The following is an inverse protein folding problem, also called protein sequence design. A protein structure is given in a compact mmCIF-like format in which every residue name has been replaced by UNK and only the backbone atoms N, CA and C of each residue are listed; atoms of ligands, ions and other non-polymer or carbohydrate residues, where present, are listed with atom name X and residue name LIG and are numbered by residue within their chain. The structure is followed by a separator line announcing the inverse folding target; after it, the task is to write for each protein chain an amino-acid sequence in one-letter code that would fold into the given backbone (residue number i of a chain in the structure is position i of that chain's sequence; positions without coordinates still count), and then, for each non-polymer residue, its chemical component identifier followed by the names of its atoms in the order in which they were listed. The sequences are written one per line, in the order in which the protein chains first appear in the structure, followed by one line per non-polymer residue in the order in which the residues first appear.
data_IF_729341595452
#
_entry.id   IF_729341595452
#
_cell.length_a   1.000
_cell.length_b   1.000
_cell.length_c   1.000
_cell.angle_alpha   90.00
_cell.angle_beta   90.00
_cell.angle_gamma   90.00
#
_symmetry.space_group_name_H-M   'P 1'
#
loop_
_entity.id
_entity.type
_entity.pdbx_description
1 polymer ?
#
# COMPACT_ATOMS: atom_id res chain seq x y z
N UNK A 1 17.65 4.25 -17.76
CA UNK A 1 17.47 3.88 -16.38
C UNK A 1 16.86 5.22 -15.41
N UNK A 2 15.81 5.34 -14.46
CA UNK A 2 15.58 6.73 -13.23
C UNK A 2 15.71 5.97 -11.84
N UNK A 3 16.62 7.33 -11.09
CA UNK A 3 16.94 6.64 -9.88
C UNK A 3 16.52 7.89 -9.14
N UNK A 4 16.17 7.99 -7.72
CA UNK A 4 15.55 8.55 -6.72
C UNK A 4 15.92 8.32 -5.70
N UNK A 5 15.90 9.17 -4.90
CA UNK A 5 16.18 9.13 -3.31
C UNK A 5 14.62 9.26 -2.44
N UNK A 6 14.43 8.38 -1.75
CA UNK A 6 12.91 8.23 -1.21
C UNK A 6 13.30 8.85 0.36
N UNK A 7 12.47 9.93 0.25
CA UNK A 7 12.54 10.31 1.90
C UNK A 7 11.87 10.25 2.86
N UNK A 8 10.67 9.03 2.73
CA UNK A 8 9.46 8.84 3.46
C UNK A 8 8.76 9.89 4.57
N UNK A 9 8.81 10.73 3.94
CA UNK A 9 7.95 12.02 4.87
C UNK A 9 6.70 11.48 4.90
N UNK A 10 5.82 11.99 5.52
CA UNK A 10 4.50 11.62 6.05
C UNK A 10 3.67 11.81 4.43
N UNK A 11 2.68 11.00 4.86
CA UNK A 11 1.95 11.24 3.60
C UNK A 11 2.03 9.60 2.69
N UNK A 12 1.09 10.06 1.46
CA UNK A 12 1.34 9.10 0.35
C UNK A 12 2.09 10.07 -1.23
N UNK A 13 3.00 9.24 -1.64
CA UNK A 13 3.72 9.77 -3.09
C UNK A 13 3.79 8.61 -3.57
N UNK A 14 3.63 8.72 -5.00
CA UNK A 14 4.05 7.79 -6.06
C UNK A 14 5.12 7.96 -6.42
N UNK A 15 6.34 7.63 -6.40
CA UNK A 15 7.97 7.36 -6.93
C UNK A 15 8.29 7.54 -7.81
N UNK A 16 7.81 6.44 -8.78
CA UNK A 16 8.10 6.02 -9.74
C UNK A 16 6.65 4.88 -10.18
N UNK A 17 6.58 4.89 -11.35
CA UNK A 17 5.84 4.23 -12.60
C UNK A 17 6.33 4.26 -13.79
N UNK A 18 5.88 2.84 -14.17
CA UNK A 18 6.51 1.78 -15.25
C UNK A 18 5.14 1.21 -15.65
N UNK A 19 5.34 0.72 -17.01
CA UNK A 19 3.65 -0.17 -17.67
C UNK A 19 2.93 -0.76 -16.78
N UNK A 20 4.02 -1.86 -16.09
CA UNK A 20 3.80 -2.92 -15.18
C UNK A 20 3.42 -2.66 -13.87
N UNK A 21 4.36 -2.23 -12.95
CA UNK A 21 4.39 -1.87 -12.15
C UNK A 21 4.77 -0.16 -11.64
N UNK A 22 4.28 -0.09 -10.15
CA UNK A 22 3.98 1.53 -9.60
C UNK A 22 4.95 1.32 -7.63
N UNK A 23 5.86 2.11 -8.02
CA UNK A 23 6.33 2.29 -6.50
C UNK A 23 6.08 3.45 -5.51
N UNK A 24 5.42 3.26 -4.79
CA UNK A 24 4.88 4.74 -3.65
C UNK A 24 5.44 4.48 -2.42
N UNK A 25 5.70 5.68 -1.72
CA UNK A 25 6.26 5.53 0.16
C UNK A 25 4.48 6.00 0.78
N UNK A 26 4.30 5.35 1.46
CA UNK A 26 3.14 5.44 2.14
C UNK A 26 3.40 5.50 3.54
N UNK A 27 3.19 6.77 4.36
CA UNK A 27 4.16 6.90 5.60
C UNK A 27 2.68 7.23 6.16
N UNK A 28 2.67 6.46 8.04
CA UNK A 28 1.42 7.20 8.27
C UNK A 28 1.84 7.63 9.69
N UNK A 29 1.35 8.92 10.18
CA UNK A 29 1.30 9.44 11.58
C UNK A 29 0.86 8.56 12.47
N UNK A 30 1.56 8.47 13.99
CA UNK A 30 0.68 7.84 14.40
C UNK A 30 -0.47 7.80 15.27
N UNK A 31 -1.50 7.04 15.01
CA UNK A 31 -2.65 6.57 15.60
C UNK A 31 -3.60 6.62 14.20
N UNK A 32 -3.14 6.56 13.37
CA UNK A 32 -3.58 7.43 11.72
C UNK A 32 -3.36 6.03 11.14
N UNK A 33 -4.86 6.33 10.03
CA UNK A 33 -4.26 4.81 9.36
C UNK A 33 -4.71 4.93 7.70
N UNK A 34 -4.17 4.21 6.66
CA UNK A 34 -4.58 4.37 5.18
C UNK A 34 -5.26 3.28 5.03
N UNK A 35 -6.31 3.40 4.35
CA UNK A 35 -7.49 2.37 3.82
C UNK A 35 -8.63 2.61 4.32
N UNK A 36 -9.39 1.22 4.52
CA UNK A 36 -10.82 0.89 5.60
C UNK A 36 -11.02 0.02 5.14
N UNK A 37 -12.61 -0.41 5.90
CA UNK A 37 -13.30 -1.98 5.19
C UNK A 37 -13.49 -1.83 3.89
N UNK A 38 -13.88 -0.82 3.25
CA UNK A 38 -14.20 -0.73 1.92
C UNK A 38 -13.01 -0.55 1.03
N UNK A 39 -11.66 -0.38 1.21
CA UNK A 39 -10.47 -0.35 0.38
C UNK A 39 -9.76 -0.92 -0.16
N UNK A 40 -10.00 -1.60 -1.27
CA UNK A 40 -9.13 -2.58 -2.11
C UNK A 40 -8.96 -2.06 -3.50
N UNK A 41 -7.94 -1.96 -4.04
CA UNK A 41 -7.06 -2.45 -5.27
C UNK A 41 -7.97 -3.07 -6.36
N UNK A 42 -8.70 -2.88 -6.93
CA UNK A 42 -9.71 -3.97 -7.85
C UNK A 42 -8.88 -4.30 -8.87
N UNK A 43 -7.98 -3.34 -9.23
CA UNK A 43 -7.27 -4.08 -10.44
C UNK A 43 -5.47 -4.33 -10.56
N UNK A 44 -5.07 -4.20 -8.62
CA UNK A 44 -3.67 -4.04 -8.79
C UNK A 44 -3.23 -5.09 -7.52
N UNK A 45 -2.38 -5.67 -7.22
CA UNK A 45 -2.09 -6.55 -6.19
C UNK A 45 -1.10 -5.14 -5.87
N UNK A 46 -1.25 -4.81 -4.05
CA UNK A 46 0.00 -4.22 -3.57
C UNK A 46 0.75 -5.00 -2.70
N UNK A 47 2.56 -5.14 -3.13
CA UNK A 47 3.33 -5.12 -2.01
C UNK A 47 3.69 -4.44 -1.00
N UNK A 48 3.89 -4.32 0.23
CA UNK A 48 4.18 -3.76 0.86
C UNK A 48 5.15 -3.97 1.95
N UNK A 49 6.48 -3.15 2.28
CA UNK A 49 7.60 -3.63 3.11
C UNK A 49 7.97 -2.66 4.10
N UNK A 50 7.59 -2.79 4.97
CA UNK A 50 7.89 -1.76 6.39
C UNK A 50 9.63 -1.71 6.01
N UNK A 51 9.70 -0.25 6.34
CA UNK A 51 11.31 -0.06 6.24
C UNK A 51 11.22 0.39 7.81
N UNK A 52 10.52 1.14 8.63
CA UNK A 52 10.50 1.54 10.19
C UNK A 52 9.47 1.88 10.47
N UNK A 53 9.15 1.16 12.02
CA UNK A 53 7.91 2.05 12.44
C UNK A 53 7.35 0.96 13.18
N UNK A 54 5.98 0.72 13.44
CA UNK A 54 5.34 -0.27 14.16
C UNK A 54 3.84 0.14 13.67
N UNK A 55 2.93 -1.27 13.09
CA UNK A 55 1.62 -1.00 12.86
C UNK A 55 0.89 -2.53 12.82
N UNK A 56 -0.22 -2.36 12.29
CA UNK A 56 -1.34 -3.45 12.09
C UNK A 56 -1.73 -3.51 10.45
N UNK A 57 -1.79 -4.41 10.24
CA UNK A 57 -2.55 -4.10 8.91
C UNK A 57 -3.58 -5.55 8.97
N UNK A 58 -4.62 -4.76 8.78
CA UNK A 58 -6.14 -5.72 8.28
C UNK A 58 -6.78 -5.82 7.09
N UNK A 59 -6.95 -7.21 7.08
CA UNK A 59 -7.29 -8.00 5.31
C UNK A 59 -8.04 -8.06 5.86
N UNK A 60 -9.26 -8.55 4.51
CA UNK A 60 -10.21 -9.22 4.52
C UNK A 60 -10.41 -9.78 3.05
N UNK A 61 -10.83 -11.15 3.16
CA UNK A 61 -10.63 -11.89 1.54
C UNK A 61 -11.74 -12.92 2.08
N UNK A 62 -12.58 -13.34 1.10
CA UNK A 62 -13.66 -14.25 1.31
C UNK A 62 -14.52 -14.58 2.51
N UNK A 63 -14.49 -13.58 2.99
CA UNK A 63 -15.56 -13.56 4.69
C UNK A 63 -14.43 -13.88 5.44
N UNK A 64 -12.85 -14.03 5.16
CA UNK A 64 -12.11 -14.17 6.28
C UNK A 64 -11.24 -12.75 6.80
N UNK A 65 -11.03 -12.40 7.83
CA UNK A 65 -10.53 -11.29 8.98
C UNK A 65 -9.23 -11.92 9.10
N UNK A 66 -8.05 -11.27 8.30
CA UNK A 66 -6.50 -11.32 9.17
C UNK A 66 -5.98 -10.13 9.82
N UNK A 67 -5.07 -10.06 10.62
CA UNK A 67 -4.51 -9.53 11.40
C UNK A 67 -2.78 -9.39 11.28
N UNK A 68 -2.40 -8.82 10.92
CA UNK A 68 -0.78 -9.24 10.41
C UNK A 68 0.04 -7.82 11.19
N UNK A 69 1.04 -7.88 12.65
CA UNK A 69 1.56 -6.92 13.17
C UNK A 69 3.07 -6.51 12.25
N UNK A 70 2.78 -5.11 11.95
CA UNK A 70 3.75 -4.71 11.05
C UNK A 70 5.10 -4.34 11.68
N UNK A 71 6.10 -4.35 11.68
CA UNK A 71 7.32 -4.10 12.22
C UNK A 71 8.47 -4.10 10.94
N UNK A 72 9.56 -3.03 11.07
CA UNK A 72 11.03 -3.05 10.44
C UNK A 72 10.97 -4.40 9.49
N UNK A 73 10.97 -4.42 8.42
CA UNK A 73 11.46 -5.47 8.06
C UNK A 73 10.35 -6.78 7.62
N UNK A 74 9.15 -6.12 7.83
CA UNK A 74 7.95 -6.91 7.33
C UNK A 74 8.02 -6.76 5.97
N UNK A 75 7.71 -7.70 5.45
CA UNK A 75 7.12 -8.12 3.84
C UNK A 75 5.54 -8.86 3.74
N UNK A 76 4.55 -8.02 2.76
CA UNK A 76 3.35 -9.11 2.90
C UNK A 76 2.95 -8.06 1.03
N UNK A 77 1.94 -9.06 0.70
CA UNK A 77 1.16 -8.74 -0.49
C UNK A 77 -0.54 -8.90 -0.23
N UNK A 78 -0.75 -7.65 -0.52
CA UNK A 78 -2.45 -8.31 -0.33
C UNK A 78 -2.82 -7.93 -1.79
N UNK A 79 -3.69 -8.67 -1.54
CA UNK A 79 -3.68 -9.00 -3.34
C UNK A 79 -5.45 -8.35 -4.21
N UNK A 80 -5.30 -8.35 -5.24
CA UNK A 80 -6.34 -7.28 -5.31
C UNK A 80 -7.52 -8.01 -5.18
N UNK A 81 -8.15 -7.15 -4.92
CA UNK A 81 -10.11 -7.72 -4.34
C UNK A 81 -10.34 -7.69 -3.10
N UNK A 82 -8.77 -7.44 -2.07
CA UNK A 82 -8.80 -7.96 -0.53
C UNK A 82 -8.86 -6.24 0.06
N UNK A 83 -10.31 -6.47 0.77
CA UNK A 83 -10.00 -5.08 1.40
C UNK A 83 -9.03 -5.43 2.87
N UNK A 84 -8.47 -3.64 2.34
CA UNK A 84 -7.32 -3.24 3.72
C UNK A 84 -7.66 -2.53 4.50
N UNK A 85 -6.91 -2.34 5.57
CA UNK A 85 -6.24 -0.91 6.73
C UNK A 85 -4.60 -1.09 6.77
N UNK A 86 -4.36 -0.45 6.76
CA UNK A 86 -2.62 -0.23 7.62
C UNK A 86 -2.93 1.10 8.73
N UNK A 87 -2.88 0.52 10.25
CA UNK A 87 -2.78 1.37 10.95
C UNK A 87 -1.20 1.27 11.70
N UNK A 88 -1.25 2.68 11.81
CA UNK A 88 0.22 3.22 12.40
C UNK A 88 -0.02 2.75 14.15
N UNK A 89 0.40 1.99 14.71
CA UNK A 89 -0.37 1.93 16.79
C UNK A 89 1.07 1.62 17.06
N UNK A 90 2.08 2.42 16.85
CA UNK A 90 3.49 2.94 17.33
C UNK A 90 3.21 4.62 17.47
N UNK A 91 4.41 5.28 18.10
CA UNK A 91 5.04 6.54 18.34
C UNK A 91 5.70 6.95 17.74
N UNK A 92 6.26 6.65 16.45
CA UNK A 92 6.62 7.06 15.31
C UNK A 92 6.06 6.85 13.88
N UNK A 93 6.69 7.86 13.22
CA UNK A 93 6.38 7.28 11.97
C UNK A 93 6.13 6.06 11.10
N UNK A 94 5.14 5.22 10.79
CA UNK A 94 5.06 4.04 10.62
C UNK A 94 5.57 4.10 8.15
N UNK A 95 6.57 3.91 8.06
CA UNK A 95 7.46 3.95 6.82
C UNK A 95 7.24 2.71 5.75
N UNK A 96 6.31 2.84 4.99
CA UNK A 96 6.40 1.78 3.94
C UNK A 96 6.48 2.19 2.71
N UNK A 97 7.82 0.96 2.17
CA UNK A 97 7.36 1.03 0.52
C UNK A 97 6.60 0.25 -0.18
N UNK A 98 5.66 0.57 -1.31
CA UNK A 98 4.58 -0.35 -2.02
C UNK A 98 4.73 -0.54 -3.32
N UNK A 99 4.47 -1.26 -3.44
CA UNK A 99 4.73 -1.90 -5.44
C UNK A 99 3.11 -2.00 -5.47
N UNK A 100 2.80 -1.25 -7.01
CA UNK A 100 1.29 -2.18 -7.21
C UNK A 100 1.44 -2.49 -8.42
N UNK A 101 0.91 -3.35 -8.83
CA UNK A 101 1.13 -4.25 -9.93
C UNK A 101 -0.02 -4.65 -10.97
N UNK A 102 -0.88 -4.22 -11.64
CA UNK A 102 -0.36 -3.11 -12.38
C UNK A 102 0.00 -1.89 -11.61
N UNK A 103 0.39 -0.49 -12.34
CA UNK A 103 -0.15 0.87 -11.43
C UNK A 103 -1.63 1.04 -10.93
N UNK A 104 -1.77 1.75 -9.63
CA UNK A 104 -3.09 1.70 -9.30
C UNK A 104 -3.31 3.09 -9.16
N UNK A 105 -2.49 4.28 -9.22
CA UNK A 105 -2.37 5.49 -9.04
C UNK A 105 -1.78 6.33 -10.60
N UNK A 106 -2.21 7.33 -10.40
CA UNK A 106 -1.51 8.70 -10.72
C UNK A 106 -0.63 9.44 -10.72
N UNK A 107 -0.27 10.12 -11.11
CA UNK A 107 1.48 10.66 -10.44
C UNK A 107 1.16 11.53 -9.34
N UNK A 108 -0.36 12.03 -9.33
CA UNK A 108 -0.36 13.04 -8.30
C UNK A 108 -0.91 12.63 -7.14
N UNK A 109 -1.10 10.68 -7.17
CA UNK A 109 -1.89 9.85 -5.98
C UNK A 109 -2.89 9.96 -6.21
N UNK A 110 -3.97 9.61 -7.47
CA UNK A 110 -5.65 9.78 -7.46
C UNK A 110 -5.11 8.38 -8.02
N UNK A 111 -6.33 7.62 -7.10
CA UNK A 111 -6.70 5.82 -7.63
C UNK A 111 -6.81 5.79 -9.40
N UNK A 112 -6.62 5.33 -9.49
CA UNK A 112 -6.65 5.02 -11.18
C UNK A 112 -8.32 3.86 -11.10
N UNK A 113 -9.02 4.57 -12.22
CA UNK A 113 -10.02 3.44 -12.58
C UNK A 113 -9.52 1.61 -12.62
N UNK A 114 -10.43 1.23 -12.03
CA UNK A 114 -9.45 -0.47 -12.10
C UNK A 114 -9.62 -0.77 -13.47
N UNK A 115 -9.20 -1.52 -13.66
CA UNK A 115 -8.59 -2.05 -15.21
C UNK A 115 -10.15 -2.62 -15.42
N UNK A 116 -10.34 -2.76 -16.92
CA UNK A 116 -11.65 -3.21 -17.19
C UNK A 116 -11.07 -4.77 -17.02
N UNK A 117 -12.76 -5.60 -16.74
CA UNK A 117 -12.29 -6.93 -16.39
C UNK A 117 -11.87 -7.77 -17.65
N UNK A 118 -11.07 -8.31 -17.55
CA UNK A 118 -10.33 -8.68 -18.99
C UNK A 118 -11.07 -9.94 -19.63
N UNK A 119 -11.24 -9.67 -20.67
CA UNK A 119 -12.08 -10.66 -21.58
C UNK A 119 -11.54 -12.14 -21.44
N UNK A 120 -11.89 -13.07 -20.54
CA UNK A 120 -11.37 -14.25 -20.63
C UNK A 120 -12.06 -15.43 -21.27
#
# INVERSE_FOLDING_TARGET
MRSKTLRFGEGFRVAFGVRRAQAAEMVIAPGDSEGGPDNRHRGADQWLFVVSGTGVARVESDGKRRRILLKAGKLLVIERGERHEVRNTGRTLLRTLNFYTPPAYDKKGNPLPPAEPEDK
#
